data_IF_985728030746
#
_entry.id   IF_985728030746
#
_cell.length_a   1.000
_cell.length_b   1.000
_cell.length_c   1.000
_cell.angle_alpha   90.00
_cell.angle_beta   90.00
_cell.angle_gamma   90.00
#
_symmetry.space_group_name_H-M   'P 1'
#
loop_
_entity.id
_entity.type
_entity.pdbx_description
1 polymer ?
#
# COMPACT_ATOMS: atom_id res chain seq x y z
N UNK A 1 -26.43 1.46 18.52
CA UNK A 1 -25.48 0.24 19.18
C UNK A 1 -25.17 -0.68 17.81
N UNK A 2 -23.92 -0.75 17.16
CA UNK A 2 -23.13 -1.38 16.81
C UNK A 2 -22.13 -1.87 16.78
N UNK A 3 -21.70 -2.89 18.24
CA UNK A 3 -20.76 -3.42 18.55
C UNK A 3 -19.79 -3.67 17.45
N UNK A 4 -18.79 -3.36 16.89
CA UNK A 4 -17.85 -3.74 15.58
C UNK A 4 -17.56 -5.20 16.11
N UNK A 5 -17.61 -6.12 15.21
CA UNK A 5 -17.58 -7.53 15.31
C UNK A 5 -16.13 -8.13 15.93
N UNK A 6 -16.55 -8.12 17.20
CA UNK A 6 -15.25 -8.86 18.30
C UNK A 6 -14.99 -10.03 18.10
N UNK A 7 -13.84 -10.84 17.39
CA UNK A 7 -13.74 -12.21 17.49
C UNK A 7 -13.88 -12.96 19.41
N UNK A 8 -14.35 -13.98 18.94
CA UNK A 8 -14.69 -14.56 20.51
C UNK A 8 -13.01 -14.11 21.27
N UNK A 9 -12.95 -14.04 22.79
CA UNK A 9 -11.83 -13.78 23.33
C UNK A 9 -11.20 -15.47 23.21
N UNK A 10 -12.11 -16.91 23.33
CA UNK A 10 -11.49 -17.68 23.54
C UNK A 10 -9.99 -18.13 21.83
N UNK A 11 -10.96 -17.32 20.93
CA UNK A 11 -10.12 -17.25 19.67
C UNK A 11 -8.79 -16.68 19.69
N UNK A 12 -9.15 -15.69 20.22
CA UNK A 12 -7.80 -14.53 20.42
C UNK A 12 -6.67 -15.25 21.47
N UNK A 13 -7.13 -15.65 22.35
CA UNK A 13 -5.88 -16.66 23.46
C UNK A 13 -5.45 -17.63 22.75
N UNK A 14 -5.99 -18.62 21.27
CA UNK A 14 -5.29 -19.43 21.15
C UNK A 14 -4.78 -18.94 19.75
N UNK A 15 -4.41 -17.93 19.00
CA UNK A 15 -3.90 -16.96 18.25
C UNK A 15 -2.40 -16.64 18.17
N UNK A 16 -2.69 -16.31 20.34
CA UNK A 16 -1.81 -15.17 21.13
C UNK A 16 -0.92 -16.68 21.05
N UNK A 17 -1.45 -17.80 22.06
CA UNK A 17 -0.31 -18.89 22.14
C UNK A 17 0.23 -19.56 21.33
N UNK A 18 -0.38 -19.76 19.97
CA UNK A 18 -0.15 -20.49 18.77
C UNK A 18 1.22 -19.64 18.50
N UNK A 19 1.27 -18.60 18.14
CA UNK A 19 2.19 -17.44 18.30
C UNK A 19 3.27 -17.48 19.21
N UNK A 20 3.25 -17.53 20.41
CA UNK A 20 4.26 -17.25 21.11
C UNK A 20 4.96 -18.87 20.56
N UNK A 21 4.22 -20.04 21.05
CA UNK A 21 5.08 -21.19 20.94
C UNK A 21 5.50 -21.46 19.72
N UNK A 22 5.42 -21.01 18.28
CA UNK A 22 5.70 -20.50 16.52
C UNK A 22 7.32 -20.26 17.13
N UNK A 23 7.48 -19.16 18.31
CA UNK A 23 9.08 -18.15 18.45
C UNK A 23 10.53 -19.80 18.34
N UNK A 24 10.11 -21.08 19.27
CA UNK A 24 10.62 -21.82 19.22
C UNK A 24 10.97 -23.23 17.82
N UNK A 25 10.36 -22.76 17.18
CA UNK A 25 10.09 -23.37 16.07
C UNK A 25 11.14 -22.87 14.51
N UNK A 26 11.52 -23.70 13.71
CA UNK A 26 12.85 -23.61 12.95
C UNK A 26 11.87 -22.49 11.98
N UNK A 27 13.04 -21.66 10.46
CA UNK A 27 12.16 -21.15 9.63
C UNK A 27 11.24 -21.97 8.43
N UNK A 28 11.75 -23.27 8.48
CA UNK A 28 10.57 -24.02 7.62
C UNK A 28 9.19 -24.47 8.40
N UNK A 29 9.40 -24.72 9.28
CA UNK A 29 8.38 -25.14 10.48
C UNK A 29 7.27 -23.61 10.89
N UNK A 30 7.92 -22.72 11.07
CA UNK A 30 7.36 -21.24 11.20
C UNK A 30 6.68 -20.86 9.62
N UNK A 31 6.99 -21.51 8.51
CA UNK A 31 6.17 -21.48 7.11
C UNK A 31 5.06 -22.05 7.20
N UNK A 32 5.11 -23.59 7.33
CA UNK A 32 3.76 -24.49 7.89
C UNK A 32 2.90 -24.05 8.57
N UNK A 33 3.68 -23.56 9.89
CA UNK A 33 2.83 -22.89 11.09
C UNK A 33 1.59 -21.57 10.67
N UNK A 34 2.23 -20.75 9.80
CA UNK A 34 1.62 -19.69 9.60
C UNK A 34 0.80 -20.02 8.18
N UNK A 35 0.76 -21.34 7.68
CA UNK A 35 -0.18 -21.44 6.73
C UNK A 35 -1.21 -22.25 7.51
N UNK A 36 -1.19 -23.16 8.43
CA UNK A 36 -2.01 -24.00 8.94
C UNK A 36 -2.81 -23.05 9.56
N UNK A 37 -2.36 -22.35 10.50
CA UNK A 37 -3.02 -21.29 11.36
C UNK A 37 -4.14 -20.57 10.52
N UNK A 38 -3.73 -20.24 9.54
CA UNK A 38 -4.55 -18.98 8.55
C UNK A 38 -5.70 -20.45 8.08
N UNK A 39 -5.46 -21.44 7.19
CA UNK A 39 -6.04 -22.49 6.96
C UNK A 39 -7.17 -22.72 7.83
N UNK A 40 -7.11 -22.97 9.10
CA UNK A 40 -8.13 -23.16 10.47
C UNK A 40 -8.83 -22.00 10.58
N UNK A 41 -8.28 -21.05 10.97
CA UNK A 41 -9.27 -19.77 11.25
C UNK A 41 -9.97 -19.40 9.83
N UNK A 42 -9.75 -19.79 8.69
CA UNK A 42 -10.54 -19.77 7.34
C UNK A 42 -11.79 -20.26 7.70
N UNK A 43 -11.09 -21.42 7.64
CA UNK A 43 -12.14 -22.52 7.64
C UNK A 43 -13.31 -22.25 9.04
N UNK A 44 -13.10 -22.06 10.04
CA UNK A 44 -14.07 -22.17 10.97
C UNK A 44 -14.90 -20.66 10.84
N UNK A 45 -14.44 -19.67 9.91
CA UNK A 45 -15.15 -18.25 9.31
C UNK A 45 -16.48 -18.82 8.36
N UNK A 46 -15.77 -19.47 7.40
CA UNK A 46 -16.60 -20.42 6.10
C UNK A 46 -17.22 -20.87 6.58
N UNK A 47 -17.33 -21.52 7.78
CA UNK A 47 -18.22 -22.51 8.45
C UNK A 47 -18.71 -22.31 9.57
N UNK A 48 -18.92 -20.90 9.71
CA UNK A 48 -19.42 -20.17 10.88
C UNK A 48 -19.64 -21.05 11.93
N UNK A 49 -18.07 -21.31 12.74
CA UNK A 49 -17.60 -22.50 13.77
C UNK A 49 -16.99 -21.44 14.20
N UNK A 50 -16.93 -19.84 13.97
CA UNK A 50 -15.66 -19.38 14.95
C UNK A 50 -16.20 -19.10 16.44
N UNK A 51 -17.20 -19.55 16.38
CA UNK A 51 -17.73 -19.62 18.19
C UNK A 51 -18.17 -20.80 18.96
N UNK A 52 -18.36 -21.44 17.92
CA UNK A 52 -18.61 -23.29 18.30
C UNK A 52 -17.51 -23.73 18.92
N UNK A 53 -16.01 -23.73 17.61
CA UNK A 53 -15.09 -24.35 18.15
C UNK A 53 -14.55 -23.95 19.57
N UNK A 54 -14.30 -25.32 20.45
CA UNK A 54 -13.72 -25.51 21.36
C UNK A 54 -12.00 -24.75 20.79
N UNK A 55 -11.63 -23.58 21.34
CA UNK A 55 -10.94 -22.85 20.64
C UNK A 55 -9.49 -23.10 21.93
N UNK A 56 -9.88 -23.89 23.16
CA UNK A 56 -9.30 -24.47 24.69
C UNK A 56 -8.15 -25.57 24.00
N UNK A 57 -9.06 -25.97 23.10
CA UNK A 57 -8.14 -27.64 23.28
C UNK A 57 -8.26 -27.71 21.34
N UNK A 58 -8.33 -26.62 20.84
CA UNK A 58 -8.12 -26.60 19.38
C UNK A 58 -6.30 -26.74 19.34
N UNK A 59 -5.47 -27.90 18.50
CA UNK A 59 -4.44 -27.99 18.52
C UNK A 59 -4.13 -27.60 16.81
N UNK A 60 -2.60 -27.56 17.16
CA UNK A 60 -1.66 -27.24 15.14
C UNK A 60 -0.98 -28.62 14.96
N UNK A 61 -1.16 -29.42 13.88
CA UNK A 61 -0.15 -30.36 13.53
C UNK A 61 1.64 -29.93 13.36
N UNK A 62 1.48 -28.69 13.32
CA UNK A 62 2.88 -28.46 13.62
C UNK A 62 3.40 -28.59 14.90
N UNK A 63 2.44 -28.58 15.79
CA UNK A 63 3.13 -28.39 17.44
C UNK A 63 2.77 -29.91 18.06
N UNK A 64 1.68 -30.31 17.31
CA UNK A 64 1.11 -31.64 17.64
C UNK A 64 1.07 -32.74 16.70
N UNK A 65 2.23 -33.60 15.75
CA UNK A 65 2.22 -34.57 14.96
C UNK A 65 0.75 -35.31 14.30
N UNK A 66 0.50 -36.03 15.82
CA UNK A 66 -1.10 -36.99 15.99
C UNK A 66 -2.02 -36.01 15.92
N UNK A 67 -2.28 -34.64 15.59
CA UNK A 67 -3.71 -33.44 15.02
C UNK A 67 -3.52 -33.54 14.04
N UNK A 68 -4.63 -34.01 12.97
CA UNK A 68 -5.16 -33.04 11.98
C UNK A 68 -5.17 -31.99 11.84
N UNK A 69 -5.12 -31.51 10.59
CA UNK A 69 -5.76 -30.33 10.17
C UNK A 69 -6.83 -29.63 10.33
N UNK A 70 -7.81 -29.96 11.38
CA UNK A 70 -9.54 -29.52 10.90
C UNK A 70 -9.57 -29.09 12.54
N UNK A 71 -10.61 -28.40 12.23
CA UNK A 71 -11.28 -27.62 13.48
C UNK A 71 -11.56 -28.75 14.84
N UNK A 72 -11.24 -28.58 15.79
CA UNK A 72 -11.59 -29.55 17.21
C UNK A 72 -13.08 -29.91 17.23
N UNK A 73 -13.86 -29.08 16.91
CA UNK A 73 -15.29 -30.00 16.83
C UNK A 73 -15.75 -31.36 15.51
N UNK A 74 -14.88 -31.21 14.53
CA UNK A 74 -14.97 -31.53 13.33
C UNK A 74 -14.18 -33.38 13.44
N UNK A 75 -13.14 -33.45 14.58
CA UNK A 75 -12.82 -34.70 15.02
C UNK A 75 -13.34 -35.18 15.82
N UNK A 76 -14.07 -34.59 16.73
CA UNK A 76 -14.80 -34.84 18.12
C UNK A 76 -16.69 -35.02 18.06
N UNK A 77 -16.73 -34.72 16.92
CA UNK A 77 -18.55 -34.78 16.69
C UNK A 77 -18.82 -35.82 17.05
N UNK A 78 -20.34 -36.00 17.38
CA UNK A 78 -20.90 -37.30 18.20
C UNK A 78 -21.80 -37.70 17.25
N UNK A 79 -20.72 -39.23 16.65
CA UNK A 79 -21.53 -40.47 15.48
C UNK A 79 -20.32 -40.46 14.51
N UNK A 80 -20.15 -42.08 14.66
CA UNK A 80 -18.90 -42.50 13.42
C UNK A 80 -17.93 -42.54 14.15
N UNK A 81 -17.17 -43.81 14.29
CA UNK A 81 -16.08 -43.68 14.27
C UNK A 81 -15.09 -44.38 12.92
N UNK A 82 -13.52 -44.45 13.56
CA UNK A 82 -12.78 -45.11 12.68
C UNK A 82 -12.89 -44.84 11.04
N UNK A 83 -12.14 -44.17 10.62
CA UNK A 83 -11.60 -44.13 9.06
C UNK A 83 -9.92 -44.02 9.46
N UNK A 84 -9.37 -45.29 9.73
CA UNK A 84 -8.12 -45.27 9.48
C UNK A 84 -7.92 -45.49 8.19
N UNK A 85 -6.70 -44.59 7.35
CA UNK A 85 -6.08 -44.13 5.85
C UNK A 85 -5.14 -45.25 6.40
N UNK A 86 -4.95 -45.99 5.36
CA UNK A 86 -3.51 -46.85 5.73
C UNK A 86 -2.33 -45.84 4.77
N UNK A 87 -1.39 -45.99 5.74
CA UNK A 87 0.32 -45.94 5.54
C UNK A 87 0.48 -46.13 3.68
N UNK A 88 1.44 -45.73 2.84
CA UNK A 88 1.95 -46.03 2.07
C UNK A 88 3.37 -47.23 2.11
N UNK A 89 3.36 -47.93 1.09
CA UNK A 89 4.59 -48.92 1.66
C UNK A 89 5.79 -48.56 0.84
N UNK A 90 6.77 -48.77 1.58
CA UNK A 90 8.01 -48.47 1.23
C UNK A 90 8.49 -48.81 0.08
N UNK A 91 9.31 -48.39 -0.73
CA UNK A 91 10.15 -48.63 -2.00
C UNK A 91 11.59 -48.03 -1.87
N UNK A 92 12.74 -48.85 -1.75
CA UNK A 92 13.94 -48.38 -2.02
C UNK A 92 14.54 -47.31 -2.93
N UNK A 93 15.39 -46.64 -2.48
CA UNK A 93 16.42 -45.99 -3.08
C UNK A 93 17.07 -46.66 -4.55
N UNK A 94 17.61 -46.03 -5.69
CA UNK A 94 18.65 -45.75 -6.18
C UNK A 94 19.28 -44.97 -6.58
N UNK A 95 20.82 -44.56 -6.65
CA UNK A 95 21.38 -43.81 -6.90
C UNK A 95 21.29 -42.65 -8.24
N UNK A 96 22.14 -41.57 -7.44
CA UNK A 96 23.11 -40.64 -7.63
C UNK A 96 23.00 -40.27 -9.36
N UNK A 97 22.69 -39.11 -10.16
CA UNK A 97 22.65 -38.68 -11.54
C UNK A 97 22.93 -36.95 -10.84
N UNK A 98 24.04 -36.31 -11.15
CA UNK A 98 24.11 -34.50 -10.70
C UNK A 98 23.63 -34.09 -12.56
N UNK A 99 22.73 -33.11 -12.08
CA UNK A 99 22.44 -32.54 -12.98
C UNK A 99 22.33 -30.91 -12.72
N UNK A 100 23.28 -29.74 -12.49
CA UNK A 100 23.81 -28.79 -12.46
C UNK A 100 22.66 -27.62 -12.86
N UNK A 101 22.24 -26.84 -11.75
CA UNK A 101 21.08 -26.13 -11.95
C UNK A 101 21.65 -24.46 -11.64
N UNK A 102 22.13 -23.24 -12.48
CA UNK A 102 22.02 -22.62 -12.49
C UNK A 102 20.76 -21.73 -11.43
N UNK A 103 21.01 -20.86 -10.30
CA UNK A 103 19.57 -20.17 -9.82
C UNK A 103 19.04 -18.85 -11.10
N UNK A 104 17.92 -19.07 -11.62
CA UNK A 104 17.25 -17.52 -11.43
C UNK A 104 16.61 -16.95 -10.64
N UNK A 105 16.98 -15.67 -11.19
CA UNK A 105 16.15 -14.92 -9.72
C UNK A 105 14.90 -14.85 -9.21
N UNK A 106 14.21 -15.28 -8.35
CA UNK A 106 13.35 -15.22 -8.05
C UNK A 106 12.23 -13.65 -7.58
N UNK A 107 10.97 -14.17 -8.42
CA UNK A 107 9.96 -12.36 -8.43
C UNK A 107 9.46 -12.58 -6.95
N UNK A 108 9.52 -11.72 -6.47
CA UNK A 108 9.20 -11.28 -5.01
C UNK A 108 7.45 -11.31 -5.20
N UNK A 109 7.08 -11.96 -4.58
CA UNK A 109 5.95 -12.61 -3.93
C UNK A 109 5.34 -11.30 -2.51
N UNK A 110 4.02 -11.41 -3.06
CA UNK A 110 3.18 -10.02 -1.80
C UNK A 110 3.29 -10.16 -0.48
N UNK A 111 4.46 -11.41 0.05
CA UNK A 111 4.83 -11.38 1.30
C UNK A 111 6.06 -10.44 1.89
N UNK A 112 6.24 -9.14 1.21
CA UNK A 112 6.97 -8.18 1.66
C UNK A 112 6.66 -6.81 1.84
N UNK A 113 5.15 -7.16 1.80
CA UNK A 113 4.68 -5.69 3.00
C UNK A 113 4.56 -5.90 4.36
N UNK A 114 4.26 -7.09 4.92
CA UNK A 114 4.17 -7.13 6.18
C UNK A 114 5.61 -7.39 6.76
N UNK A 115 6.15 -7.80 6.23
CA UNK A 115 7.79 -8.25 6.61
C UNK A 115 8.83 -7.29 6.76
N UNK A 116 8.26 -5.94 5.75
CA UNK A 116 9.22 -4.22 5.59
C UNK A 116 8.13 -3.77 7.13
N UNK A 117 6.66 -4.03 7.13
CA UNK A 117 6.07 -3.10 8.29
C UNK A 117 6.95 -3.90 9.56
N UNK A 118 6.77 -5.28 9.96
CA UNK A 118 7.64 -5.83 10.92
C UNK A 118 8.75 -5.39 10.84
N UNK A 119 10.37 -5.05 10.04
CA UNK A 119 11.47 -4.87 9.90
C UNK A 119 11.20 -3.09 10.17
N UNK A 120 10.03 -2.08 10.10
CA UNK A 120 10.67 -1.24 10.41
C UNK A 120 10.02 -1.32 11.84
N UNK A 121 9.00 -2.01 12.67
CA UNK A 121 8.69 -2.00 13.85
C UNK A 121 9.79 -1.94 14.48
N UNK A 122 10.72 -3.45 14.02
CA UNK A 122 11.73 -3.61 14.82
C UNK A 122 13.03 -2.93 15.33
N UNK A 123 13.46 -1.79 14.05
CA UNK A 123 14.31 -0.67 14.01
C UNK A 123 13.71 -0.10 14.87
N UNK A 124 12.52 0.20 15.42
CA UNK A 124 12.14 1.17 16.75
C UNK A 124 12.44 0.41 17.77
N UNK A 125 12.17 -0.34 18.45
CA UNK A 125 12.90 -1.26 19.33
C UNK A 125 14.26 -1.57 19.85
N UNK A 126 14.82 -1.87 18.55
CA UNK A 126 16.21 -1.80 18.70
C UNK A 126 17.52 -0.36 19.34
N UNK A 127 16.54 0.89 19.41
CA UNK A 127 16.59 2.28 19.52
C UNK A 127 16.59 2.09 21.16
N UNK A 128 15.37 1.41 21.65
CA UNK A 128 14.36 1.76 23.08
C UNK A 128 15.47 0.46 23.84
N UNK A 129 16.57 -0.27 23.75
CA UNK A 129 17.37 -1.37 24.34
C UNK A 129 18.92 -0.57 24.58
N UNK A 130 19.31 0.63 24.12
CA UNK A 130 20.58 0.93 24.26
C UNK A 130 20.62 1.99 25.48
N UNK A 131 21.63 1.67 26.45
CA UNK A 131 21.54 2.10 27.87
C UNK A 131 21.76 4.27 27.76
N UNK A 132 20.87 4.46 28.34
CA UNK A 132 20.64 6.27 28.32
C UNK A 132 21.95 6.69 28.82
N UNK A 133 22.12 8.04 27.95
CA UNK A 133 23.54 8.58 28.66
C UNK A 133 22.50 9.42 30.05
N UNK A 134 23.23 9.43 31.12
CA UNK A 134 22.40 10.14 32.15
C UNK A 134 21.80 11.76 31.93
N UNK A 135 20.74 11.99 31.83
CA UNK A 135 19.89 13.49 31.27
C UNK A 135 20.20 14.23 32.83
N UNK A 136 20.85 15.25 33.07
CA UNK A 136 20.64 16.60 34.13
C UNK A 136 19.19 16.58 34.32
N UNK A 137 18.59 16.13 35.58
CA UNK A 137 17.26 16.57 35.78
C UNK A 137 16.96 18.05 35.90
N UNK A 138 15.65 18.81 34.96
CA UNK A 138 15.55 19.74 34.69
C UNK A 138 13.75 20.14 35.21
N UNK A 139 13.64 20.66 35.93
CA UNK A 139 11.96 20.71 36.40
C UNK A 139 11.17 20.87 35.67
N UNK A 140 9.66 20.70 35.74
CA UNK A 140 8.72 20.86 35.00
C UNK A 140 8.39 21.85 34.55
N UNK A 141 8.63 22.60 33.26
CA UNK A 141 8.29 23.98 32.63
C UNK A 141 6.86 23.42 32.28
N UNK A 142 5.87 23.42 33.14
CA UNK A 142 4.31 24.03 32.40
C UNK A 142 4.36 25.07 31.14
N UNK A 143 4.25 24.59 29.60
CA UNK A 143 3.92 25.35 29.08
C UNK A 143 3.40 24.71 27.50
N UNK A 144 2.43 25.38 26.80
CA UNK A 144 1.99 24.38 25.95
C UNK A 144 3.11 25.19 25.14
N UNK A 145 3.52 24.14 24.30
CA UNK A 145 4.53 24.57 23.09
C UNK A 145 3.85 25.89 22.17
N UNK A 146 4.61 26.91 22.13
CA UNK A 146 4.35 28.02 20.94
C UNK A 146 4.89 27.35 19.80
N UNK A 147 3.48 27.34 18.93
CA UNK A 147 3.50 27.29 17.31
C UNK A 147 4.82 28.12 17.06
N UNK A 148 5.85 27.29 16.62
CA UNK A 148 6.69 28.03 15.84
C UNK A 148 6.27 28.85 14.56
N UNK A 149 7.42 30.07 14.66
CA UNK A 149 6.75 30.71 13.29
C UNK A 149 7.88 31.14 12.21
N UNK A 150 8.24 30.70 11.48
CA UNK A 150 9.58 30.57 10.89
C UNK A 150 9.54 32.21 10.20
N UNK A 151 10.35 33.17 10.47
CA UNK A 151 11.55 34.23 9.96
C UNK A 151 12.22 34.11 8.62
N UNK A 152 12.53 33.15 8.31
CA UNK A 152 13.73 33.31 6.96
C UNK A 152 12.90 33.46 5.72
N UNK A 153 13.19 34.75 4.78
CA UNK A 153 13.14 34.93 3.74
C UNK A 153 13.49 34.55 2.35
N UNK A 154 14.28 33.38 2.75
CA UNK A 154 15.54 33.12 1.40
C UNK A 154 14.18 32.31 0.64
N UNK A 155 14.37 31.97 -0.38
CA UNK A 155 13.28 31.50 -2.37
C UNK A 155 13.83 29.96 -2.23
N UNK A 156 15.51 30.01 -2.17
CA UNK A 156 16.00 28.44 -2.02
C UNK A 156 16.50 28.38 -0.47
N UNK A 157 16.30 26.84 0.09
CA UNK A 157 16.83 26.17 1.16
C UNK A 157 17.13 24.93 0.49
N UNK A 158 17.98 23.97 1.36
CA UNK A 158 18.43 22.90 1.29
C UNK A 158 17.57 21.59 2.35
N UNK A 159 17.52 20.93 1.40
CA UNK A 159 16.88 20.36 3.04
C UNK A 159 17.43 19.38 3.60
N UNK A 160 17.05 19.10 5.00
CA UNK A 160 17.73 18.81 6.07
C UNK A 160 17.47 18.09 7.04
N UNK A 161 18.10 17.00 7.30
CA UNK A 161 17.00 16.08 8.39
C UNK A 161 17.17 17.12 9.66
N UNK A 162 15.91 16.91 10.55
CA UNK A 162 16.45 17.84 12.02
C UNK A 162 16.79 17.00 13.03
N UNK A 163 17.62 17.16 13.41
CA UNK A 163 18.06 16.64 14.68
C UNK A 163 18.43 17.15 15.91
N UNK A 164 17.77 18.62 15.99
CA UNK A 164 17.32 19.50 17.09
C UNK A 164 16.06 19.98 16.90
N UNK A 165 16.12 20.73 18.19
CA UNK A 165 14.69 21.61 18.49
C UNK A 165 15.08 22.64 16.92
N UNK A 166 14.03 23.24 16.30
CA UNK A 166 13.82 23.32 15.11
C UNK A 166 14.38 25.44 15.27
N UNK A 167 15.40 25.97 14.78
CA UNK A 167 15.27 27.34 15.04
C UNK A 167 14.43 27.98 14.10
N UNK A 168 13.17 28.94 14.75
CA UNK A 168 12.82 30.44 13.57
C UNK A 168 13.61 31.00 12.52
N UNK A 169 14.74 31.47 12.69
CA UNK A 169 15.74 31.83 11.69
C UNK A 169 15.74 31.15 10.82
N UNK A 170 15.80 29.74 10.77
CA UNK A 170 15.76 28.48 10.38
C UNK A 170 14.64 28.07 9.33
N UNK A 171 13.89 28.66 9.79
CA UNK A 171 12.03 28.08 9.05
C UNK A 171 11.41 29.13 8.46
N UNK A 172 10.93 29.07 6.85
CA UNK A 172 10.19 30.10 6.18
C UNK A 172 9.31 30.00 6.36
N UNK A 173 8.32 31.93 6.50
CA UNK A 173 7.51 31.99 7.35
C UNK A 173 5.97 31.01 5.67
N UNK A 174 4.73 31.20 6.52
CA UNK A 174 3.73 30.72 6.02
C UNK A 174 3.91 31.55 4.27
N UNK A 175 3.56 32.64 3.98
CA UNK A 175 3.77 33.54 2.93
C UNK A 175 5.03 33.16 2.49
N UNK A 176 6.26 33.04 2.90
CA UNK A 176 7.41 33.30 2.22
C UNK A 176 7.71 31.60 1.32
N UNK A 177 6.75 30.46 1.99
CA UNK A 177 6.80 29.59 1.97
C UNK A 177 5.78 29.21 0.55
N UNK A 178 4.85 30.10 0.33
CA UNK A 178 3.85 30.10 -1.10
C UNK A 178 4.85 30.72 -2.30
N UNK A 179 5.64 31.55 -1.84
CA UNK A 179 6.38 32.81 -2.81
C UNK A 179 7.54 31.12 -3.31
N UNK A 180 8.38 30.57 -2.52
CA UNK A 180 8.96 29.76 -2.78
C UNK A 180 8.39 28.75 -3.64
N UNK A 181 7.28 27.55 -3.51
CA UNK A 181 6.49 27.15 -3.92
C UNK A 181 6.28 27.64 -5.58
N UNK A 182 6.06 28.66 -5.68
CA UNK A 182 5.97 29.51 -7.02
C UNK A 182 7.29 29.80 -7.81
N UNK A 183 8.32 30.09 -7.31
CA UNK A 183 9.62 30.05 -7.69
C UNK A 183 10.35 28.78 -8.30
N UNK A 184 10.27 28.05 -7.21
CA UNK A 184 10.67 26.54 -7.52
C UNK A 184 9.29 25.88 -8.98
N UNK A 185 8.60 25.94 -8.69
CA UNK A 185 7.13 25.48 -10.05
C UNK A 185 8.27 25.84 -11.24
N UNK A 186 8.02 27.23 -11.37
CA UNK A 186 8.56 28.61 -12.80
C UNK A 186 10.02 27.86 -12.72
N UNK A 187 10.77 27.85 -11.70
CA UNK A 187 12.37 26.94 -12.34
C UNK A 187 12.25 25.68 -12.85
N UNK A 188 11.23 24.76 -12.58
CA UNK A 188 10.97 23.70 -12.75
C UNK A 188 10.81 23.67 -14.72
N UNK A 189 9.92 24.39 -14.80
CA UNK A 189 8.98 24.22 -15.87
C UNK A 189 9.48 25.12 -16.85
N UNK A 190 10.52 26.28 -16.48
CA UNK A 190 10.98 27.48 -17.64
C UNK A 190 12.57 27.69 -17.46
N UNK A 191 13.43 26.59 -16.63
CA UNK A 191 14.14 26.77 -16.74
C UNK A 191 15.64 25.37 -17.01
N UNK A 192 14.67 23.86 -17.11
CA UNK A 192 14.98 22.75 -17.25
C UNK A 192 15.63 22.03 -15.67
N UNK A 193 15.05 22.75 -14.61
CA UNK A 193 16.03 22.32 -13.31
C UNK A 193 16.29 21.32 -13.67
N UNK A 194 17.23 20.43 -12.56
CA UNK A 194 17.02 18.89 -12.65
C UNK A 194 16.61 18.84 -11.77
N UNK A 195 15.66 17.60 -11.25
CA UNK A 195 14.40 17.02 -10.76
C UNK A 195 15.14 17.07 -9.27
N UNK A 196 16.77 16.39 -8.98
CA UNK A 196 17.50 16.27 -7.82
C UNK A 196 17.11 17.50 -7.05
N UNK A 197 17.34 18.73 -7.97
CA UNK A 197 17.08 20.35 -6.89
C UNK A 197 16.04 20.17 -7.07
N UNK A 198 14.75 20.49 -7.63
CA UNK A 198 13.22 20.50 -7.44
C UNK A 198 12.84 19.73 -6.08
N UNK A 199 13.04 18.35 -6.24
CA UNK A 199 12.69 17.37 -4.85
C UNK A 199 13.07 17.54 -3.77
N UNK A 200 14.73 18.07 -4.09
CA UNK A 200 15.33 18.73 -2.30
C UNK A 200 14.50 20.03 -2.11
N UNK A 201 14.61 21.09 -2.97
CA UNK A 201 13.46 22.21 -2.52
C UNK A 201 12.21 22.71 -1.73
N UNK A 202 11.00 21.24 -2.55
CA UNK A 202 10.15 20.91 -1.94
C UNK A 202 9.93 20.06 -0.83
N UNK A 203 10.99 19.29 -0.90
CA UNK A 203 11.21 19.15 0.71
C UNK A 203 11.56 19.75 1.87
N UNK A 204 12.27 20.75 1.24
CA UNK A 204 12.41 21.53 2.59
C UNK A 204 11.41 22.55 2.79
N UNK A 205 10.54 22.76 1.86
CA UNK A 205 9.09 23.72 2.40
C UNK A 205 8.28 22.80 2.64
N UNK A 206 7.99 21.16 2.40
CA UNK A 206 7.44 20.56 3.13
C UNK A 206 7.24 20.51 4.27
N UNK A 207 8.96 20.51 4.87
CA UNK A 207 9.69 20.53 6.76
C UNK A 207 8.80 21.57 7.00
N UNK A 208 9.87 23.07 6.54
CA UNK A 208 9.13 24.29 7.25
C UNK A 208 7.76 24.23 7.49
N UNK A 209 7.03 23.68 6.43
CA UNK A 209 5.39 23.21 6.80
C UNK A 209 5.23 22.50 8.28
N UNK A 210 5.92 21.52 8.05
CA UNK A 210 5.65 20.40 9.51
C UNK A 210 6.02 20.38 10.54
N UNK A 211 7.57 21.90 10.58
CA UNK A 211 7.75 22.36 11.61
C UNK A 211 6.75 23.20 12.33
N UNK A 212 6.02 24.18 11.34
CA UNK A 212 5.24 24.95 11.93
C UNK A 212 3.60 24.45 12.05
N UNK A 213 3.17 23.65 11.88
CA UNK A 213 1.96 22.62 12.17
C UNK A 213 1.14 23.33 11.37
N UNK A 214 1.86 23.81 9.60
CA UNK A 214 0.57 24.34 9.04
C UNK A 214 -0.04 23.04 7.96
N UNK A 215 -1.76 22.88 7.90
CA UNK A 215 -2.38 22.31 7.26
C UNK A 215 -3.56 22.85 7.01
N UNK A 216 -3.43 23.98 6.26
CA UNK A 216 -4.09 25.05 5.50
C UNK A 216 -3.98 24.47 3.85
N UNK A 217 -4.60 25.34 2.73
CA UNK A 217 -4.65 24.87 1.80
C UNK A 217 -3.56 25.20 0.87
N UNK A 218 -2.57 25.86 1.48
CA UNK A 218 -1.12 26.10 0.89
C UNK A 218 -0.32 25.04 1.07
N UNK A 219 -0.49 23.85 1.83
CA UNK A 219 0.02 22.42 2.37
C UNK A 219 -0.71 21.45 1.42
N UNK A 220 -2.01 21.51 0.83
CA UNK A 220 -2.24 20.73 0.07
C UNK A 220 -1.86 20.98 -1.20
N UNK A 221 -1.63 22.10 -1.85
CA UNK A 221 -1.06 22.60 -2.93
C UNK A 221 0.53 22.20 -3.23
N UNK A 222 1.27 22.26 -1.58
CA UNK A 222 2.44 21.92 -2.31
C UNK A 222 2.69 20.43 -2.11
N UNK A 223 1.62 20.08 -1.76
CA UNK A 223 1.64 18.36 -1.71
C UNK A 223 1.43 17.67 -3.22
N UNK A 224 0.40 18.53 -3.28
CA UNK A 224 -0.09 18.08 -4.72
C UNK A 224 1.11 18.42 -6.02
N UNK A 225 1.31 19.83 -6.18
CA UNK A 225 2.22 20.10 -6.85
C UNK A 225 3.80 19.02 -6.44
N UNK A 226 3.74 18.53 -5.53
CA UNK A 226 5.31 17.58 -5.46
C UNK A 226 5.05 16.48 -5.74
N UNK A 227 3.72 15.72 -5.60
CA UNK A 227 3.01 14.69 -6.22
C UNK A 227 2.89 14.72 -7.49
N UNK A 228 2.50 15.59 -8.25
CA UNK A 228 2.59 15.71 -9.72
C UNK A 228 3.94 15.42 -10.68
N UNK A 229 4.86 16.07 -9.66
CA UNK A 229 6.26 16.48 -10.84
C UNK A 229 7.13 14.76 -9.89
N UNK A 230 6.80 14.17 -9.16
CA UNK A 230 7.07 12.89 -8.83
C UNK A 230 6.84 11.88 -9.74
N UNK A 231 5.73 12.03 -10.05
CA UNK A 231 5.03 11.20 -11.50
C UNK A 231 5.77 11.37 -12.32
N UNK A 232 5.91 12.70 -12.81
CA UNK A 232 6.50 12.96 -14.04
C UNK A 232 7.76 12.64 -14.23
N UNK A 233 8.44 12.05 -12.81
CA UNK A 233 9.79 11.70 -12.72
C UNK A 233 10.27 10.63 -12.06
N UNK A 234 9.33 9.91 -12.60
CA UNK A 234 9.29 8.44 -12.13
C UNK A 234 9.53 8.07 -10.56
N UNK A 235 9.62 8.98 -9.70
CA UNK A 235 9.67 9.14 -8.59
C UNK A 235 8.87 8.36 -7.47
N UNK A 236 8.17 7.17 -7.24
CA UNK A 236 7.07 6.90 -6.99
C UNK A 236 7.34 6.83 -5.40
N UNK A 237 8.45 6.47 -5.05
CA UNK A 237 9.00 6.74 -3.54
C UNK A 237 8.19 8.21 -2.66
N UNK A 238 8.61 9.21 -3.35
CA UNK A 238 8.21 10.56 -3.44
C UNK A 238 6.73 10.66 -3.31
N UNK A 239 6.28 10.07 -4.35
CA UNK A 239 4.89 10.00 -4.51
C UNK A 239 4.10 9.93 -3.92
N UNK A 240 4.38 8.58 -2.97
CA UNK A 240 3.70 7.80 -2.03
C UNK A 240 3.86 8.36 -0.76
N UNK A 241 5.27 8.90 -0.27
CA UNK A 241 5.16 10.30 0.89
C UNK A 241 4.04 11.18 0.94
N UNK A 242 3.67 11.76 -0.57
CA UNK A 242 2.83 13.01 -0.87
C UNK A 242 1.37 12.71 -0.35
N UNK A 243 1.25 11.31 -1.15
CA UNK A 243 0.02 10.79 -1.14
C UNK A 243 -1.04 10.37 0.49
N UNK A 244 0.45 9.90 1.16
CA UNK A 244 0.33 9.49 2.56
C UNK A 244 -0.36 10.83 3.59
N UNK A 245 0.65 11.61 2.58
CA UNK A 245 0.07 13.22 3.63
C UNK A 245 -1.45 13.94 2.79
N UNK A 246 -1.42 14.04 2.14
CA UNK A 246 -2.80 14.25 1.40
C UNK A 246 -4.31 13.53 1.83
N UNK A 247 -3.58 12.20 2.17
CA UNK A 247 -5.17 11.17 2.59
C UNK A 247 -5.24 11.98 3.90
N UNK A 248 -4.50 12.09 4.91
CA UNK A 248 -4.52 13.26 6.44
C UNK A 248 -5.40 14.58 5.98
N UNK A 249 -4.76 15.17 4.93
CA UNK A 249 -5.09 16.49 4.97
C UNK A 249 -6.64 16.60 4.19
N UNK A 250 -6.45 15.75 3.06
CA UNK A 250 -8.57 15.46 3.15
C UNK A 250 -9.32 15.01 4.14
N UNK A 251 -8.89 14.52 4.93
CA UNK A 251 -9.83 13.85 5.98
C UNK A 251 -9.66 14.80 7.28
N UNK A 252 -9.36 15.91 6.96
CA UNK A 252 -9.79 17.16 7.77
C UNK A 252 -11.20 18.02 7.28
N UNK A 253 -11.45 18.18 6.11
CA UNK A 253 -12.34 18.29 5.69
C UNK A 253 -12.49 20.09 5.72
N UNK A 254 -11.12 20.94 5.88
CA UNK A 254 -11.75 22.12 6.36
C UNK A 254 -11.75 23.25 5.73
N UNK A 255 -12.36 22.49 3.87
CA UNK A 255 -12.79 23.88 2.85
C UNK A 255 -13.18 23.12 1.98
N UNK A 256 -14.65 23.47 1.63
CA UNK A 256 -15.19 23.25 0.30
C UNK A 256 -14.11 23.00 -1.30
N UNK A 257 -13.73 24.42 -1.18
CA UNK A 257 -12.76 24.31 -2.41
C UNK A 257 -12.01 23.07 -2.26
N UNK A 258 -11.65 22.76 -1.56
CA UNK A 258 -10.59 21.46 -1.76
C UNK A 258 -10.48 20.20 -2.13
N UNK A 259 -11.97 19.73 -2.26
CA UNK A 259 -12.01 18.75 -3.16
C UNK A 259 -12.26 18.11 -4.41
N UNK A 260 -11.34 19.37 -5.00
CA UNK A 260 -11.65 19.61 -6.38
C UNK A 260 -10.44 19.03 -6.99
N UNK A 261 -9.07 18.50 -6.09
CA UNK A 261 -7.82 17.28 -6.72
C UNK A 261 -7.99 15.81 -6.07
N UNK A 262 -8.93 16.28 -5.12
CA UNK A 262 -9.51 14.79 -4.23
C UNK A 262 -9.34 13.50 -5.39
N UNK A 263 -10.36 13.49 -6.81
CA UNK A 263 -10.35 12.39 -7.13
C UNK A 263 -9.22 12.11 -7.75
N UNK A 264 -8.57 13.39 -8.72
CA UNK A 264 -7.14 12.90 -9.03
C UNK A 264 -6.15 12.31 -8.26
N UNK A 265 -6.10 12.40 -7.27
CA UNK A 265 -5.42 12.08 -6.12
C UNK A 265 -5.49 10.76 -5.71
N UNK A 266 -6.94 10.52 -5.71
CA UNK A 266 -7.18 9.39 -5.39
C UNK A 266 -7.62 8.18 -6.78
N UNK A 267 -7.36 8.67 -7.88
CA UNK A 267 -7.29 7.73 -8.61
C UNK A 267 -5.57 7.62 -9.28
N UNK A 268 -4.98 8.15 -8.63
CA UNK A 268 -3.27 8.31 -8.83
C UNK A 268 -2.85 7.11 -7.50
N UNK A 269 -3.46 7.21 -6.11
CA UNK A 269 -3.84 6.27 -5.41
C UNK A 269 -4.04 4.81 -5.73
N UNK A 270 -5.11 4.77 -6.27
CA UNK A 270 -5.75 2.90 -6.81
C UNK A 270 -4.50 2.70 -7.52
N UNK A 271 -4.09 3.79 -8.28
CA UNK A 271 -3.10 3.31 -9.38
C UNK A 271 -2.11 2.76 -8.92
N UNK A 272 -1.65 3.41 -8.26
CA UNK A 272 -0.06 3.06 -7.62
C UNK A 272 -0.20 1.57 -6.35
N UNK A 273 -0.96 1.92 -6.06
CA UNK A 273 -1.78 0.46 -5.02
C UNK A 273 -2.02 -1.00 -5.89
N UNK A 274 -2.39 -0.79 -7.17
CA UNK A 274 -2.71 -1.35 -8.33
C UNK A 274 -1.20 -2.03 -8.43
N UNK A 275 -0.10 -0.82 -8.73
CA UNK A 275 1.39 -1.46 -9.08
C UNK A 275 1.95 -1.97 -8.83
N UNK A 276 1.88 -1.60 -6.84
CA UNK A 276 2.43 -2.46 -6.22
C UNK A 276 1.91 -3.31 -5.52
N UNK A 277 0.72 -3.97 -6.01
CA UNK A 277 -0.11 -4.87 -5.48
C UNK A 277 -0.70 -5.38 -4.33
N UNK A 278 -1.22 -4.37 -4.10
CA UNK A 278 -1.82 -3.83 -2.46
C UNK A 278 -3.75 -3.80 -2.76
N UNK A 279 -4.32 -4.93 -3.26
CA UNK A 279 -5.38 -5.26 -3.42
C UNK A 279 -6.13 -4.73 -2.21
N UNK A 280 -5.84 -4.95 -0.85
CA UNK A 280 -6.52 -5.18 0.23
C UNK A 280 -7.29 -3.48 0.47
N UNK A 281 -5.56 -2.66 0.41
CA UNK A 281 -6.13 -1.28 0.04
C UNK A 281 -6.41 -0.37 -0.71
N UNK A 282 -6.63 -1.71 -1.93
CA UNK A 282 -7.72 -0.85 -3.04
C UNK A 282 -9.65 -1.21 -2.47
N UNK A 283 -9.38 -1.82 -1.88
CA UNK A 283 -10.75 -2.64 -1.54
C UNK A 283 -11.25 -2.15 -0.35
N UNK A 284 -10.67 -1.64 0.18
CA UNK A 284 -10.51 0.13 1.70
C UNK A 284 -11.12 1.28 1.06
N UNK A 285 -10.14 1.17 -0.38
CA UNK A 285 -10.18 2.76 -1.46
C UNK A 285 -11.84 2.46 -1.62
N UNK A 286 -11.94 1.42 -2.05
CA UNK A 286 -13.78 1.35 -3.03
C UNK A 286 -14.33 1.41 -2.09
N UNK A 287 -14.57 1.18 -1.04
CA UNK A 287 -15.47 1.23 0.09
C UNK A 287 -15.73 2.77 0.52
N UNK A 288 -14.10 3.19 1.42
CA UNK A 288 -14.26 4.64 1.01
C UNK A 288 -15.20 5.31 0.42
N UNK A 289 -15.02 5.35 -1.06
CA UNK A 289 -15.17 6.35 -2.38
C UNK A 289 -16.59 5.47 -2.35
N UNK A 290 -17.60 4.46 -2.37
CA UNK A 290 -18.79 4.45 -2.54
C UNK A 290 -19.48 5.06 -1.42
N UNK A 291 -19.13 4.78 -0.06
CA UNK A 291 -20.07 5.53 0.95
C UNK A 291 -19.67 6.99 0.66
N UNK A 292 -18.72 7.53 0.34
CA UNK A 292 -18.51 8.83 0.13
C UNK A 292 -19.69 9.58 -1.01
N UNK A 293 -19.86 8.94 -1.97
CA UNK A 293 -20.08 8.79 -3.22
C UNK A 293 -21.73 8.94 -3.14
N UNK A 294 -22.10 7.50 -2.32
CA UNK A 294 -23.80 7.14 -2.01
C UNK A 294 -24.28 8.74 -0.91
N UNK A 295 -23.43 9.83 -0.78
CA UNK A 295 -23.88 10.52 0.22
C UNK A 295 -24.10 11.79 -0.61
N UNK A 296 -23.36 11.79 -1.98
CA UNK A 296 -22.94 13.19 -2.79
C UNK A 296 -24.02 12.92 -3.89
N UNK A 297 -24.87 13.83 -3.96
CA UNK A 297 -26.19 13.83 -5.40
C UNK A 297 -25.71 14.41 -6.09
N UNK A 298 -25.07 13.86 -7.44
CA UNK A 298 -24.58 13.99 -9.11
C UNK A 298 -24.37 14.87 -9.75
N UNK A 299 -25.95 15.27 -9.50
CA UNK A 299 -26.39 16.66 -10.28
C UNK A 299 -25.75 18.40 -9.73
N UNK A 300 -24.90 18.07 -8.32
CA UNK A 300 -24.36 19.26 -8.03
C UNK A 300 -23.05 19.32 -8.87
N UNK A 301 -22.40 18.23 -9.05
CA UNK A 301 -21.06 18.64 -9.71
C UNK A 301 -20.55 18.76 -10.72
N UNK A 302 -19.76 20.25 -10.80
CA UNK A 302 -19.28 20.67 -11.58
C UNK A 302 -18.74 19.62 -13.23
N UNK A 303 -19.16 20.04 -14.43
CA UNK A 303 -18.37 18.99 -15.67
C UNK A 303 -16.96 18.39 -15.32
N UNK A 304 -16.57 19.29 -14.33
CA UNK A 304 -14.39 18.62 -14.40
C UNK A 304 -14.51 17.62 -13.15
N UNK A 305 -15.76 17.74 -12.36
CA UNK A 305 -15.29 17.21 -10.94
C UNK A 305 -15.76 15.32 -11.09
N UNK A 306 -16.64 15.59 -12.42
CA UNK A 306 -17.61 14.37 -12.94
C UNK A 306 -16.67 13.55 -13.65
N UNK A 307 -15.58 14.05 -14.77
CA UNK A 307 -14.74 13.37 -15.70
C UNK A 307 -13.88 12.63 -14.33
N UNK A 308 -12.96 13.59 -13.20
CA UNK A 308 -12.00 13.03 -12.98
C UNK A 308 -12.90 12.03 -11.51
N UNK A 309 -14.16 12.01 -11.29
CA UNK A 309 -14.73 11.25 -10.20
C UNK A 309 -15.14 9.57 -11.30
N UNK A 310 -14.99 10.26 -12.58
CA UNK A 310 -14.95 8.86 -13.53
C UNK A 310 -13.73 8.24 -13.38
N UNK A 311 -12.59 8.94 -13.77
CA UNK A 311 -11.23 8.23 -13.63
C UNK A 311 -10.77 7.66 -12.45
N UNK A 312 -11.69 7.66 -11.26
CA UNK A 312 -11.33 7.00 -9.96
C UNK A 312 -11.90 5.75 -10.25
N UNK A 313 -13.34 5.34 -10.76
CA UNK A 313 -14.06 4.46 -11.02
C UNK A 313 -13.54 3.79 -12.31
N UNK A 314 -12.58 3.98 -12.93
CA UNK A 314 -11.86 3.41 -14.25
C UNK A 314 -10.99 2.51 -13.41
N UNK A 315 -9.86 3.46 -12.44
CA UNK A 315 -9.05 2.49 -11.98
C UNK A 315 -9.35 1.46 -11.10
N UNK A 316 -10.42 1.70 -10.42
CA UNK A 316 -11.25 0.55 -9.64
C UNK A 316 -11.63 -0.64 -10.47
N UNK A 317 -12.19 -0.73 -11.47
CA UNK A 317 -12.50 -1.34 -13.09
C UNK A 317 -10.90 -1.65 -13.58
N UNK A 318 -10.06 -0.97 -13.43
CA UNK A 318 -8.74 -1.86 -14.25
C UNK A 318 -8.34 -2.34 -13.18
N UNK A 319 -8.60 -2.53 -11.65
CA UNK A 319 -8.00 -3.19 -10.88
C UNK A 319 -8.80 -4.92 -10.97
N UNK A 320 -10.07 -4.68 -11.69
CA UNK A 320 -10.78 -5.96 -11.69
C UNK A 320 -9.93 -6.40 -12.55
N UNK A 321 -9.68 -5.85 -13.32
CA UNK A 321 -9.29 -6.31 -14.72
C UNK A 321 -8.22 -7.02 -14.78
N UNK A 322 -7.41 -6.15 -14.32
CA UNK A 322 -5.82 -6.77 -14.00
C UNK A 322 -5.98 -8.08 -13.10
N UNK A 323 -7.00 -8.44 -12.01
CA UNK A 323 -7.00 -9.65 -10.94
C UNK A 323 -7.47 -10.77 -11.82
N UNK A 324 -8.80 -10.55 -12.99
CA UNK A 324 -9.02 -11.56 -14.09
C UNK A 324 -8.57 -11.45 -15.00
N UNK A 325 -7.18 -11.49 -15.30
CA UNK A 325 -6.56 -11.26 -16.51
C UNK A 325 -7.24 -10.86 -17.77
N UNK A 326 -8.37 -10.30 -17.48
CA UNK A 326 -8.80 -9.44 -19.03
C UNK A 326 -7.69 -8.21 -19.24
N UNK A 327 -6.88 -8.92 -20.27
CA UNK A 327 -6.09 -7.90 -20.81
C UNK A 327 -6.87 -6.91 -22.06
N UNK A 328 -8.11 -7.89 -22.51
CA UNK A 328 -8.29 -6.75 -23.43
C UNK A 328 -9.20 -5.35 -23.25
N UNK A 329 -10.07 -5.28 -21.36
CA UNK A 329 -10.47 -4.46 -21.34
C UNK A 329 -9.23 -3.85 -20.53
N UNK A 330 -8.43 -4.01 -20.23
CA UNK A 330 -7.16 -3.10 -19.39
C UNK A 330 -7.01 -2.49 -20.76
N UNK A 331 -6.29 -2.72 -21.74
CA UNK A 331 -6.21 -1.99 -22.49
C UNK A 331 -6.95 -1.02 -23.45
N UNK A 332 -7.92 -1.30 -23.18
CA UNK A 332 -9.16 -0.41 -23.63
C UNK A 332 -9.25 0.78 -22.65
N UNK A 333 -9.11 0.53 -21.70
CA UNK A 333 -8.99 1.68 -20.17
C UNK A 333 -7.88 2.41 -20.39
N UNK A 334 -6.59 1.61 -21.18
CA UNK A 334 -5.39 2.20 -20.95
C UNK A 334 -5.52 3.44 -22.25
N UNK A 335 -6.04 3.07 -23.64
CA UNK A 335 -6.08 3.93 -24.72
C UNK A 335 -7.22 5.30 -24.43
N UNK A 336 -8.37 4.86 -23.63
CA UNK A 336 -9.56 5.31 -22.80
C UNK A 336 -8.12 6.61 -21.93
N UNK A 337 -7.32 6.78 -21.01
CA UNK A 337 -6.84 7.34 -20.49
C UNK A 337 -5.90 7.69 -21.35
N UNK A 338 -5.38 7.39 -22.12
CA UNK A 338 -3.68 8.15 -22.98
C UNK A 338 -4.91 9.22 -23.95
N UNK A 339 -5.88 9.37 -23.95
CA UNK A 339 -6.89 10.65 -24.48
C UNK A 339 -7.29 11.55 -23.46
N UNK A 340 -7.19 11.32 -22.50
CA UNK A 340 -7.41 12.21 -21.50
C UNK A 340 -6.35 13.26 -20.89
N UNK A 341 -6.31 14.15 -21.43
CA UNK A 341 -5.24 15.93 -20.79
C UNK A 341 -5.49 15.94 -19.23
N UNK A 342 -6.64 16.15 -18.55
CA UNK A 342 -6.87 16.09 -17.49
C UNK A 342 -6.05 15.71 -16.45
N UNK A 343 -5.88 14.20 -16.68
CA UNK A 343 -5.25 13.04 -15.93
C UNK A 343 -3.83 12.75 -16.30
N UNK A 344 -2.99 13.49 -16.77
CA UNK A 344 -1.62 13.07 -17.41
C UNK A 344 -0.91 11.86 -16.43
N UNK A 345 -0.78 12.45 -15.18
CA UNK A 345 -0.31 11.43 -14.51
C UNK A 345 -0.86 9.83 -14.20
N UNK A 346 -2.15 9.50 -14.69
CA UNK A 346 -2.70 8.38 -14.46
C UNK A 346 -2.43 8.12 -15.59
N UNK A 347 -2.15 8.56 -16.83
CA UNK A 347 -1.55 7.66 -18.40
C UNK A 347 -0.05 7.24 -18.12
N UNK A 348 0.55 8.16 -17.26
CA UNK A 348 2.29 8.43 -17.36
C UNK A 348 2.08 6.91 -16.44
N UNK A 349 1.54 6.73 -15.24
CA UNK A 349 1.40 5.56 -14.39
C UNK A 349 1.19 4.31 -14.97
N UNK A 350 0.72 4.66 -16.02
CA UNK A 350 -0.10 3.25 -17.11
C UNK A 350 1.15 2.63 -17.52
N UNK A 351 1.28 3.91 -18.44
CA UNK A 351 2.41 3.91 -19.61
C UNK A 351 3.82 3.52 -18.90
N UNK A 352 4.25 3.97 -18.14
CA UNK A 352 5.56 3.90 -17.67
C UNK A 352 5.45 2.41 -16.95
N UNK A 353 4.83 2.12 -15.90
CA UNK A 353 5.10 0.74 -14.97
C UNK A 353 3.91 -0.31 -15.28
N UNK A 354 2.79 0.29 -15.84
CA UNK A 354 2.04 -0.86 -15.86
C UNK A 354 2.21 -2.19 -17.77
N UNK A 355 1.67 -1.12 -18.44
CA UNK A 355 1.33 -1.20 -19.55
C UNK A 355 2.32 -2.84 -20.58
N UNK A 356 3.66 -2.53 -20.02
CA UNK A 356 4.30 -3.49 -20.55
C UNK A 356 4.34 -4.79 -19.68
N UNK A 357 4.10 -4.84 -18.52
CA UNK A 357 4.15 -5.61 -17.63
C UNK A 357 2.54 -6.73 -17.96
N UNK A 358 1.32 -6.06 -18.66
CA UNK A 358 0.50 -6.33 -18.87
C UNK A 358 0.28 -6.86 -20.34
N UNK A 359 1.14 -6.75 -21.01
CA UNK A 359 1.47 -6.84 -22.48
C UNK A 359 2.01 -8.30 -22.37
N UNK A 360 3.46 -8.57 -21.47
CA UNK A 360 4.11 -9.72 -21.44
C UNK A 360 3.02 -10.80 -20.81
N UNK A 361 2.26 -10.43 -19.49
CA UNK A 361 1.38 -11.71 -19.07
C UNK A 361 0.39 -12.09 -20.74
N UNK A 362 -0.31 -11.16 -21.24
CA UNK A 362 -0.94 -11.28 -21.61
C UNK A 362 -0.98 -11.86 -22.99
N UNK A 363 0.13 -11.90 -23.89
CA UNK A 363 1.12 -12.70 -24.80
C UNK A 363 1.13 -14.07 -23.76
N UNK A 364 1.63 -14.22 -22.63
CA UNK A 364 1.98 -15.49 -22.16
C UNK A 364 0.75 -16.09 -22.38
N UNK A 365 -0.81 -15.50 -22.23
CA UNK A 365 -1.98 -16.03 -22.04
C UNK A 365 -2.34 -16.25 -23.67
N UNK A 366 -1.82 -15.48 -24.51
CA UNK A 366 -1.94 -15.48 -26.00
C UNK A 366 -1.55 -17.11 -26.52
N UNK A 367 -0.44 -16.91 -25.75
CA UNK A 367 0.78 -17.97 -26.64
C UNK A 367 -0.24 -19.76 -26.31
N UNK A 368 -0.78 -19.69 -25.48
CA UNK A 368 -1.71 -21.10 -24.93
C UNK A 368 -2.75 -21.42 -25.88
N UNK A 369 -3.86 -20.15 -26.21
CA UNK A 369 -4.90 -19.96 -26.71
C UNK A 369 -4.70 -20.27 -28.58
N UNK A 370 -3.25 -19.76 -28.72
CA UNK A 370 -3.43 -19.54 -30.53
C UNK A 370 -1.90 -20.13 -30.92
N UNK A 371 -2.12 -20.98 -32.08
CA UNK A 371 -0.96 -21.58 -32.80
C UNK A 371 0.07 -20.62 -33.52
N UNK A 372 -0.61 -19.50 -33.91
CA UNK A 372 0.02 -18.51 -34.80
C UNK A 372 -0.70 -17.14 -34.19
N UNK A 373 -0.06 -16.24 -33.98
CA UNK A 373 -0.89 -15.10 -33.39
C UNK A 373 -0.61 -14.07 -34.64
N UNK A 374 -1.82 -13.37 -35.57
CA UNK A 374 -1.80 -12.11 -36.39
C UNK A 374 -1.02 -11.10 -35.96
N UNK A 375 -0.52 -10.18 -36.60
CA UNK A 375 0.00 -8.95 -35.77
C UNK A 375 -0.47 -7.52 -35.56
N UNK A 376 -1.62 -7.48 -36.63
CA UNK A 376 -2.90 -6.55 -36.01
C UNK A 376 -3.57 -7.02 -35.05
N UNK A 377 -3.85 -8.24 -35.01
CA UNK A 377 -4.44 -8.74 -33.39
C UNK A 377 -3.71 -8.03 -32.40
N UNK A 378 -2.35 -8.53 -32.38
CA UNK A 378 -1.25 -7.86 -31.16
C UNK A 378 -1.22 -6.42 -31.22
N UNK A 379 -1.30 -5.57 -31.89
CA UNK A 379 -1.42 -3.92 -32.17
C UNK A 379 -2.65 -3.39 -31.74
N UNK A 380 -4.19 -4.06 -32.16
CA UNK A 380 -5.23 -3.80 -31.65
C UNK A 380 -5.49 -4.42 -29.81
N UNK A 381 -5.08 -5.61 -29.90
CA UNK A 381 -5.48 -5.67 -28.35
C UNK A 381 -4.40 -5.17 -27.33
N UNK A 382 -3.21 -4.94 -27.72
CA UNK A 382 -2.39 -4.84 -26.84
C UNK A 382 -1.13 -2.80 -26.74
N UNK A 383 -2.06 -2.25 -27.67
CA UNK A 383 -2.19 -0.88 -27.65
C UNK A 383 -0.69 -0.79 -28.44
N UNK A 384 -0.07 -1.51 -28.77
CA UNK A 384 1.14 -1.64 -29.78
C UNK A 384 0.95 -0.60 -30.68
N UNK A 385 2.47 0.38 -30.68
CA UNK A 385 2.12 1.59 -32.00
C UNK A 385 3.10 1.21 -33.14
#
# INVERSE_FOLDING_TARGET
NTQGASWPPLLQDFVNRSFEQSNALSAPQKAVFNEQIQTLIYAAARDKKIWTNDWIRQKLPVFDPAVPLALYQDVVGPGLGAHQTPAPPGYAEPHNQQKRQHPLPEKPTNFDSNERKRQRAARFQALASLPHPVQPSLAPAAGKSATIVGTLTALEKRYLRLTSDPDPALVRSKFMLGKCLLYVVDKYRSSGALYAYINDQIKAIRQDMTVQHITSGLAVRVYETHGRIAIENNDLGEFNQCQSQLKHLYAQRSHQNFYKNTYEFTCYRILYLLLTGNYADINIARLDIMDADSATVELELDPEFRIRRQCVYKALELADHVVLGNYHRFFALYKWFKGLGCMSGAFHLLDQFMANKQRVLSLKIMCKGFKKVPLALLESQLAID
#
